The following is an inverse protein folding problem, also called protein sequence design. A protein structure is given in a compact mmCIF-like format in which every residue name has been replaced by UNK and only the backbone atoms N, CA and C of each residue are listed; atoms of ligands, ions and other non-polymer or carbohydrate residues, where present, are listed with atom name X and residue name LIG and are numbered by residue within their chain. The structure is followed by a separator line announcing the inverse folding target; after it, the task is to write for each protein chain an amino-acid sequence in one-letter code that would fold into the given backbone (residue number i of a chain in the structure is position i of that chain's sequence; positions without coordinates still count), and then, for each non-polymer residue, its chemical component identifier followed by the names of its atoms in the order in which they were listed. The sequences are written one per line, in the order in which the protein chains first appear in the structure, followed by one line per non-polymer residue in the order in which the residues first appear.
data_IF_878565256989
#
_entry.id   IF_878565256989
#
_cell.length_a   1.000
_cell.length_b   1.000
_cell.length_c   1.000
_cell.angle_alpha   90.00
_cell.angle_beta   90.00
_cell.angle_gamma   90.00
#
_symmetry.space_group_name_H-M   'P 1'
#
loop_
_entity.id
_entity.type
_entity.pdbx_description
1 polymer ?
#
# COMPACT_ATOMS: atom_id res chain seq x y z
N UNK A 1 5.96 8.73 1.30
CA UNK A 1 5.66 8.22 -0.49
C UNK A 1 5.17 6.73 0.13
N UNK A 2 3.97 6.13 -0.75
CA UNK A 2 3.52 5.21 -0.93
C UNK A 2 3.55 3.89 -1.60
N UNK A 3 3.74 3.08 -1.86
CA UNK A 3 3.97 2.30 -3.17
C UNK A 3 3.56 0.94 -2.49
N UNK A 4 2.72 0.06 -3.66
CA UNK A 4 2.55 -1.45 -3.46
C UNK A 4 2.49 -1.95 -4.69
N UNK A 5 2.14 -3.70 -4.76
CA UNK A 5 2.16 -4.10 -5.91
C UNK A 5 3.18 -4.28 -6.79
N UNK A 6 4.17 -4.43 -6.18
CA UNK A 6 5.87 -4.55 -7.02
C UNK A 6 5.88 -5.76 -8.24
N UNK A 7 5.10 -7.07 -7.43
CA UNK A 7 5.27 -8.66 -8.07
C UNK A 7 6.43 -8.72 -8.43
N UNK A 8 7.71 -8.92 -7.52
CA UNK A 8 8.54 -9.55 -8.41
C UNK A 8 8.51 -10.70 -8.62
N UNK A 9 8.51 -11.19 -10.28
CA UNK A 9 8.70 -12.21 -10.94
C UNK A 9 8.57 -12.28 -12.27
N UNK A 10 7.97 -13.24 -12.91
CA UNK A 10 7.35 -12.94 -14.06
C UNK A 10 6.76 -11.67 -14.88
N UNK A 11 6.12 -11.10 -14.03
CA UNK A 11 5.13 -10.10 -13.98
C UNK A 11 5.93 -9.12 -13.95
N UNK A 12 7.24 -8.48 -12.86
CA UNK A 12 7.75 -7.42 -12.77
C UNK A 12 8.40 -6.43 -13.91
N UNK A 13 7.85 -5.36 -14.03
CA UNK A 13 8.71 -4.70 -15.23
C UNK A 13 9.69 -3.48 -14.51
N UNK A 14 10.92 -4.25 -14.78
CA UNK A 14 12.57 -3.68 -14.33
C UNK A 14 12.21 -2.26 -14.58
N UNK A 15 12.03 -1.91 -15.81
CA UNK A 15 12.47 -0.54 -16.39
C UNK A 15 11.22 0.35 -15.52
N UNK A 16 10.28 -0.03 -15.52
CA UNK A 16 8.71 1.19 -15.08
C UNK A 16 10.01 1.15 -13.47
N UNK A 17 9.99 0.25 -12.94
CA UNK A 17 10.10 0.08 -11.42
C UNK A 17 11.06 1.20 -11.24
N UNK A 18 12.55 0.94 -12.38
CA UNK A 18 13.96 1.64 -12.47
C UNK A 18 13.81 2.87 -12.54
N UNK A 19 13.19 3.51 -13.09
CA UNK A 19 11.97 4.95 -13.56
C UNK A 19 11.14 5.31 -12.04
N UNK A 20 10.42 4.55 -11.73
CA UNK A 20 9.94 4.72 -10.13
C UNK A 20 11.07 5.35 -9.39
N UNK A 21 12.05 4.69 -9.01
CA UNK A 21 13.07 4.58 -8.20
C UNK A 21 13.90 6.14 -8.44
N UNK A 22 14.11 6.55 -10.00
CA UNK A 22 14.85 7.42 -10.36
C UNK A 22 13.89 8.54 -9.69
N UNK A 23 12.79 8.76 -10.01
CA UNK A 23 11.65 9.76 -9.45
C UNK A 23 11.61 9.96 -7.86
N UNK A 24 11.34 8.91 -7.24
CA UNK A 24 11.15 9.02 -5.75
C UNK A 24 12.34 9.22 -5.00
N UNK A 25 13.62 8.58 -5.81
CA UNK A 25 14.83 9.24 -5.02
C UNK A 25 14.92 10.54 -5.33
N UNK A 26 14.50 11.34 -6.70
CA UNK A 26 14.52 12.65 -6.64
C UNK A 26 13.94 13.32 -5.74
N UNK A 27 12.62 12.70 -5.13
CA UNK A 27 12.12 13.90 -4.16
C UNK A 27 12.23 13.15 -2.93
N UNK A 28 13.20 12.61 -2.26
CA UNK A 28 13.78 12.23 -1.17
C UNK A 28 12.65 12.01 -0.07
N UNK A 29 11.79 11.12 0.22
CA UNK A 29 11.37 11.10 1.24
C UNK A 29 11.50 10.68 1.98
N UNK A 30 10.65 11.54 3.45
CA UNK A 30 11.10 10.95 5.02
C UNK A 30 10.40 9.41 5.27
N UNK A 31 10.07 9.12 4.60
CA UNK A 31 9.33 7.74 4.92
C UNK A 31 8.58 7.32 3.51
N UNK A 32 9.12 5.53 3.50
CA UNK A 32 8.51 4.94 2.38
C UNK A 32 7.79 3.47 2.93
N UNK A 33 6.36 4.12 2.44
CA UNK A 33 5.64 3.19 3.08
C UNK A 33 5.66 1.58 1.85
N UNK A 34 5.33 0.43 1.78
CA UNK A 34 5.59 -0.50 0.99
C UNK A 34 4.59 -1.66 1.17
N UNK A 35 2.93 -1.18 0.79
CA UNK A 35 1.72 -1.93 1.36
C UNK A 35 1.34 -3.83 0.80
N UNK A 36 2.31 -4.10 0.85
CA UNK A 36 2.41 -5.60 0.05
C UNK A 36 2.46 -5.84 -1.48
N UNK A 37 2.27 -7.28 -1.52
CA UNK A 37 2.64 -7.26 -2.84
C UNK A 37 4.09 -7.30 -3.37
N UNK A 38 5.17 -7.80 -2.86
CA UNK A 38 6.32 -7.69 -3.55
C UNK A 38 6.62 -8.33 -4.43
N UNK A 39 5.82 -9.99 -3.81
CA UNK A 39 6.39 -10.93 -4.66
C UNK A 39 5.11 -11.47 -5.17
N UNK A 40 5.60 -11.98 -6.42
CA UNK A 40 4.29 -12.69 -7.08
C UNK A 40 3.93 -14.42 -6.71
N UNK A 41 4.86 -15.11 -6.17
CA UNK A 41 4.53 -16.55 -5.75
C UNK A 41 5.01 -17.03 -4.54
N UNK A 42 5.65 -16.03 -3.36
CA UNK A 42 6.30 -15.89 -2.42
C UNK A 42 7.48 -16.80 -1.87
N UNK A 43 8.28 -16.89 -3.77
CA UNK A 43 8.95 -17.74 -3.87
C UNK A 43 10.79 -16.78 -3.07
N UNK A 44 11.63 -18.04 -2.90
CA UNK A 44 13.18 -17.29 -2.24
C UNK A 44 14.07 -16.30 -3.29
N UNK A 45 13.58 -17.01 -4.52
CA UNK A 45 14.42 -15.68 -5.67
C UNK A 45 13.94 -14.73 -5.32
N UNK A 46 12.10 -14.36 -5.68
CA UNK A 46 11.70 -13.64 -6.06
C UNK A 46 11.53 -12.14 -4.57
N UNK A 47 11.83 -12.78 -3.51
CA UNK A 47 12.28 -12.32 -2.44
C UNK A 47 14.10 -11.24 -1.91
N UNK A 48 14.60 -12.89 -2.80
CA UNK A 48 15.96 -11.76 -3.49
C UNK A 48 15.74 -10.67 -4.20
N UNK A 49 15.03 -10.92 -5.05
CA UNK A 49 14.54 -9.49 -6.44
C UNK A 49 14.12 -8.66 -5.75
N UNK A 50 13.30 -8.93 -5.43
CA UNK A 50 12.05 -7.34 -4.36
C UNK A 50 13.23 -6.96 -3.09
N UNK A 51 14.28 -7.58 -2.20
CA UNK A 51 14.72 -7.11 -1.70
C UNK A 51 16.22 -6.20 -2.09
N UNK A 52 16.99 -6.63 -3.42
CA UNK A 52 17.22 -5.72 -4.34
C UNK A 52 16.99 -4.31 -5.07
N UNK A 53 15.38 -5.17 -5.35
CA UNK A 53 14.90 -3.92 -6.22
C UNK A 53 14.78 -2.64 -4.86
N UNK A 54 14.10 -2.68 -4.07
CA UNK A 54 13.66 -1.88 -3.00
C UNK A 54 14.93 -1.16 -2.11
N UNK A 55 15.99 -2.25 -2.37
CA UNK A 55 17.40 -1.41 -1.78
C UNK A 55 17.70 -0.61 -2.34
N UNK A 56 17.40 -0.17 -3.93
CA UNK A 56 17.57 0.88 -4.94
C UNK A 56 16.88 1.82 -4.43
N UNK A 57 15.84 2.28 -3.65
CA UNK A 57 15.07 3.45 -2.93
C UNK A 57 15.40 3.95 -1.85
N UNK A 58 16.20 5.09 -2.25
CA UNK A 58 17.38 5.85 -0.79
C UNK A 58 16.31 6.67 0.08
N UNK A 59 15.58 5.76 0.88
CA UNK A 59 14.77 6.38 2.56
C UNK A 59 15.51 5.86 3.84
N UNK A 60 15.19 6.87 4.13
CA UNK A 60 16.00 6.69 6.06
C UNK A 60 14.91 5.39 6.59
N UNK A 61 13.77 5.95 6.36
CA UNK A 61 12.92 5.06 7.05
C UNK A 61 11.69 4.08 6.04
N UNK A 62 11.71 2.82 6.06
CA UNK A 62 10.84 2.14 5.41
C UNK A 62 10.27 1.34 6.07
N UNK A 63 8.76 1.32 5.88
CA UNK A 63 7.81 0.58 6.40
C UNK A 63 7.16 -0.20 5.50
N UNK A 64 7.12 -2.10 5.92
CA UNK A 64 6.66 -2.75 5.08
C UNK A 64 5.36 -3.42 5.62
N UNK A 65 4.20 -3.75 4.87
CA UNK A 65 3.25 -4.94 5.29
C UNK A 65 3.18 -5.74 4.45
N UNK A 66 2.71 -7.17 4.45
CA UNK A 66 3.02 -8.44 3.94
C UNK A 66 1.65 -8.60 2.99
N UNK A 67 1.69 -8.52 1.75
CA UNK A 67 0.46 -9.41 0.30
C UNK A 67 -0.29 -10.49 0.87
N UNK A 68 -1.06 -10.82 -0.14
CA UNK A 68 -1.46 -12.32 -0.25
C UNK A 68 -0.52 -12.81 -1.21
N UNK A 69 -0.01 -12.51 -1.90
CA UNK A 69 1.48 -13.09 -3.34
C UNK A 69 2.32 -13.11 -2.25
N UNK A 70 2.98 -12.32 -1.39
CA UNK A 70 4.17 -12.68 -0.58
C UNK A 70 3.98 -13.91 0.70
N UNK A 71 2.40 -14.36 0.97
CA UNK A 71 2.14 -15.42 1.88
C UNK A 71 1.98 -16.70 0.76
N UNK A 72 1.96 -16.76 -0.46
CA UNK A 72 1.81 -17.94 -1.11
C UNK A 72 3.09 -18.89 -0.92
N UNK A 73 2.97 -19.99 -0.88
CA UNK A 73 4.39 -20.76 -0.77
C UNK A 73 4.68 -21.20 0.60
N UNK A 74 5.60 -20.95 0.85
CA UNK A 74 6.69 -20.49 1.86
C UNK A 74 6.94 -19.23 2.72
N UNK A 75 6.21 -18.27 1.79
CA UNK A 75 6.54 -17.15 1.65
C UNK A 75 6.35 -16.29 3.24
N UNK A 76 5.12 -16.90 3.75
CA UNK A 76 4.92 -15.86 5.40
C UNK A 76 6.10 -16.30 6.21
N UNK A 77 6.61 -17.17 6.02
CA UNK A 77 8.16 -16.94 6.67
C UNK A 77 8.92 -16.20 5.99
N UNK A 78 9.46 -16.26 4.87
CA UNK A 78 10.28 -15.55 4.60
C UNK A 78 10.02 -14.03 4.46
N UNK A 79 8.91 -13.55 4.33
CA UNK A 79 8.73 -12.08 4.27
C UNK A 79 9.38 -11.93 5.81
N UNK A 80 9.16 -12.12 7.07
CA UNK A 80 10.02 -11.34 8.18
C UNK A 80 11.56 -11.77 7.98
N UNK A 81 11.70 -12.94 7.27
CA UNK A 81 13.55 -12.74 7.58
C UNK A 81 14.07 -11.61 5.91
N UNK A 82 13.62 -11.53 4.83
CA UNK A 82 13.49 -10.49 4.31
C UNK A 82 13.64 -9.19 4.22
N UNK A 83 12.09 -8.66 4.44
CA UNK A 83 11.76 -7.53 5.41
C UNK A 83 11.70 -7.53 6.64
N UNK A 84 12.32 -7.78 7.95
CA UNK A 84 11.94 -7.35 9.23
C UNK A 84 11.69 -5.94 9.66
N UNK A 85 10.55 -6.09 10.43
CA UNK A 85 9.77 -4.91 10.92
C UNK A 85 8.88 -4.50 12.08
N UNK A 86 9.08 -3.67 12.82
CA UNK A 86 8.16 -3.41 13.91
C UNK A 86 6.81 -3.42 13.82
N UNK A 87 5.49 -3.55 14.02
CA UNK A 87 4.34 -4.02 13.66
C UNK A 87 4.17 -2.12 14.10
N UNK A 88 4.66 -1.19 14.85
CA UNK A 88 4.61 0.08 15.62
C UNK A 88 6.01 0.87 14.83
N UNK A 89 5.93 1.62 13.90
CA UNK A 89 7.08 2.52 13.79
C UNK A 89 6.79 3.81 13.86
N UNK A 90 7.26 4.99 14.60
CA UNK A 90 7.40 6.27 14.59
C UNK A 90 8.45 7.17 13.67
N UNK A 91 7.88 8.21 13.33
CA UNK A 91 8.69 9.38 13.00
C UNK A 91 7.67 10.07 12.87
N UNK A 92 8.94 11.36 13.57
CA UNK A 92 8.30 13.12 13.56
C UNK A 92 6.50 13.34 14.05
N UNK A 93 6.46 12.85 14.84
CA UNK A 93 4.79 13.25 15.19
C UNK A 93 3.78 12.26 14.35
N UNK A 94 4.41 11.48 13.53
CA UNK A 94 3.87 10.20 13.00
C UNK A 94 3.67 8.78 13.85
N UNK A 95 2.69 7.84 13.85
CA UNK A 95 3.01 6.64 14.55
C UNK A 95 2.15 5.74 12.85
N UNK A 96 2.93 4.43 12.26
CA UNK A 96 2.34 3.47 11.71
C UNK A 96 2.18 2.77 12.66
N UNK A 97 0.86 1.85 12.36
CA UNK A 97 0.47 1.00 12.74
C UNK A 97 0.55 -0.49 11.48
N UNK A 98 1.21 -1.16 11.57
CA UNK A 98 1.32 -2.07 10.42
C UNK A 98 0.48 -3.61 10.85
N UNK A 99 -0.62 -3.70 10.07
CA UNK A 99 -1.34 -4.90 10.62
C UNK A 99 -1.21 -5.38 9.05
N UNK A 100 -1.41 -7.10 9.41
CA UNK A 100 -1.16 -7.77 8.46
C UNK A 100 -2.76 -8.76 8.17
N UNK A 101 -3.02 -8.49 6.72
CA UNK A 101 -4.09 -9.16 6.50
C UNK A 101 -3.83 -10.14 5.73
N UNK A 102 -2.49 -10.68 5.27
CA UNK A 102 -2.58 -11.90 4.53
C UNK A 102 -2.36 -13.06 5.16
N UNK A 103 -2.95 -14.09 4.58
CA UNK A 103 -3.06 -15.40 5.17
C UNK A 103 -2.90 -16.44 4.52
N UNK A 104 -2.06 -17.65 4.83
CA UNK A 104 -1.14 -18.33 3.65
C UNK A 104 -2.21 -19.06 3.27
N UNK A 105 -1.89 -19.22 1.29
CA UNK A 105 -2.70 -19.52 0.27
C UNK A 105 -4.03 -18.80 -0.13
N UNK A 106 -4.12 -17.76 0.99
CA UNK A 106 -5.64 -17.02 0.51
C UNK A 106 -5.42 -15.83 0.07
N UNK A 107 -6.16 -15.48 -0.96
CA UNK A 107 -6.47 -14.59 -1.63
C UNK A 107 -7.24 -12.77 -0.80
N UNK A 108 -8.32 -13.69 -0.20
CA UNK A 108 -8.90 -12.66 1.23
C UNK A 108 -7.89 -12.17 1.92
N UNK A 109 -8.27 -11.49 2.48
CA UNK A 109 -7.75 -10.47 3.33
C UNK A 109 -8.67 -11.03 4.80
N UNK A 110 -7.60 -11.00 5.99
CA UNK A 110 -8.51 -10.73 7.52
C UNK A 110 -7.10 -10.54 8.41
N UNK A 111 -8.04 -9.41 9.11
CA UNK A 111 -7.37 -9.13 10.02
C UNK A 111 -7.12 -9.90 11.62
N UNK A 112 -8.47 -10.30 11.98
CA UNK A 112 -8.75 -11.28 13.21
C UNK A 112 -9.01 -10.85 14.82
N UNK A 113 -9.11 -11.18 15.36
CA UNK A 113 -10.03 -10.35 16.56
C UNK A 113 -8.23 -9.96 17.51
N UNK A 114 -7.23 -11.11 17.62
CA UNK A 114 -6.07 -10.64 18.35
C UNK A 114 -6.06 -9.24 17.61
N UNK A 115 -5.65 -9.00 16.52
CA UNK A 115 -5.01 -7.91 15.79
C UNK A 115 -5.79 -6.44 15.90
N UNK A 116 -7.13 -6.95 16.23
CA UNK A 116 -8.11 -6.10 16.45
C UNK A 116 -7.86 -5.31 17.38
N UNK A 117 -7.73 -5.92 18.82
CA UNK A 117 -7.43 -5.86 19.94
C UNK A 117 -6.03 -5.15 20.18
N UNK A 118 -5.31 -5.64 19.53
CA UNK A 118 -3.97 -5.01 19.90
C UNK A 118 -4.09 -3.62 18.66
N UNK A 119 -4.41 -3.14 17.68
CA UNK A 119 -3.97 -2.09 17.23
C UNK A 119 -5.10 -0.70 17.94
N UNK A 120 -5.99 -1.31 18.38
CA UNK A 120 -7.00 -0.22 19.79
C UNK A 120 -5.82 0.08 20.95
N UNK A 121 -5.52 -0.87 21.63
CA UNK A 121 -4.47 -0.82 22.92
C UNK A 121 -3.17 -0.50 22.59
N UNK A 122 -2.70 -0.26 21.24
CA UNK A 122 -1.55 0.09 21.11
C UNK A 122 -1.38 1.77 20.48
N UNK A 123 -2.70 1.83 19.69
CA UNK A 123 -2.95 3.17 19.42
C UNK A 123 -3.22 4.05 20.51
N UNK A 124 -3.93 3.64 21.63
CA UNK A 124 -4.47 4.34 22.56
C UNK A 124 -3.14 5.09 23.25
N UNK A 125 -2.06 4.27 23.52
CA UNK A 125 -1.05 5.73 23.51
C UNK A 125 -0.80 6.51 23.14
N UNK A 126 -0.83 6.71 22.04
CA UNK A 126 -0.78 7.96 21.15
C UNK A 126 -1.63 8.86 20.97
N UNK A 127 -1.84 9.81 21.49
CA UNK A 127 -3.25 10.64 22.11
C UNK A 127 -3.06 12.18 20.82
N UNK A 128 -1.95 12.33 20.95
CA UNK A 128 -1.11 13.89 20.21
C UNK A 128 -0.56 13.51 18.97
N UNK A 129 -0.46 12.31 18.31
CA UNK A 129 0.39 12.17 17.51
C UNK A 129 -0.89 11.26 16.22
N UNK A 130 -0.10 12.01 14.93
CA UNK A 130 -0.85 11.32 13.67
C UNK A 130 -0.56 10.30 13.49
N UNK A 131 -2.03 9.34 13.71
CA UNK A 131 -1.97 7.53 13.04
C UNK A 131 -2.35 7.30 12.26
N UNK A 132 -1.54 6.45 11.44
CA UNK A 132 -1.78 5.98 9.85
C UNK A 132 -1.54 4.98 10.39
N UNK A 133 -2.81 3.75 9.56
CA UNK A 133 -2.30 2.36 9.59
C UNK A 133 -2.01 2.35 8.50
N UNK A 134 -1.52 1.12 8.30
CA UNK A 134 -0.39 0.22 6.47
C UNK A 134 -1.37 -0.98 6.75
N UNK A 135 -2.03 -1.66 5.40
CA UNK A 135 -2.73 -3.12 5.59
C UNK A 135 -2.12 -3.09 3.57
N UNK A 136 -2.68 -4.59 3.53
CA UNK A 136 -2.52 -4.88 1.86
C UNK A 136 -4.20 -4.56 1.57
N UNK A 137 -4.80 -5.69 1.88
CA UNK A 137 -6.35 -5.70 1.39
C UNK A 137 -7.26 -4.76 1.99
N UNK A 138 -8.36 -4.03 0.80
CA UNK A 138 -9.00 -3.42 1.19
C UNK A 138 -10.19 -3.46 2.13
N UNK A 139 -10.63 -2.19 2.94
CA UNK A 139 -11.57 -2.46 3.91
C UNK A 139 -13.18 -2.24 2.94
N UNK A 140 -13.09 -1.61 2.41
CA UNK A 140 -14.23 -1.20 1.27
C UNK A 140 -14.06 -1.42 -0.15
N UNK A 141 -14.49 -1.93 -0.06
CA UNK A 141 -14.84 -2.18 -2.02
C UNK A 141 -14.55 -0.96 -3.02
N UNK A 142 -13.16 -1.43 -3.87
CA UNK A 142 -12.84 -0.62 -4.78
C UNK A 142 -13.77 -0.42 -5.82
N UNK A 143 -13.99 0.89 -6.49
CA UNK A 143 -14.82 0.79 -8.03
C UNK A 143 -14.25 -0.11 -9.05
N UNK A 144 -14.88 -0.87 -10.12
CA UNK A 144 -14.68 -0.93 -11.24
C UNK A 144 -12.86 -2.34 -11.14
N UNK A 145 -13.16 -2.86 -10.07
CA UNK A 145 -11.95 -3.53 -10.20
C UNK A 145 -12.62 -5.29 -10.48
N UNK A 146 -13.65 -5.60 -10.74
CA UNK A 146 -14.32 -6.57 -10.69
C UNK A 146 -15.18 -7.26 -9.99
N UNK A 147 -15.72 -8.46 -10.24
CA UNK A 147 -16.91 -9.22 -9.30
C UNK A 147 -16.32 -9.50 -8.01
N UNK A 148 -14.54 -10.13 -8.24
CA UNK A 148 -14.53 -10.96 -6.60
C UNK A 148 -13.79 -9.77 -6.27
N UNK A 149 -14.17 -8.59 -5.77
CA UNK A 149 -13.95 -8.33 -5.26
C UNK A 149 -14.43 -8.00 -3.51
N UNK A 150 -13.56 -8.77 -2.69
CA UNK A 150 -14.64 -9.32 -1.72
C UNK A 150 -13.58 -8.24 -0.76
N UNK A 151 -13.96 -7.71 -0.08
CA UNK A 151 -13.03 -6.69 1.43
C UNK A 151 -12.40 -7.65 2.44
N UNK A 152 -11.74 -7.49 3.31
CA UNK A 152 -11.14 -8.29 4.51
C UNK A 152 -12.77 -8.98 5.07
N UNK A 153 -12.39 -10.21 5.34
CA UNK A 153 -13.35 -10.99 6.09
C UNK A 153 -13.97 -10.15 7.11
N UNK A 154 -13.12 -9.73 8.00
CA UNK A 154 -13.39 -8.91 9.14
C UNK A 154 -14.10 -7.61 8.66
N UNK A 155 -14.08 -7.03 7.21
CA UNK A 155 -13.72 -5.20 7.31
C UNK A 155 -14.33 -4.57 8.12
N UNK A 156 -15.34 -4.93 9.05
CA UNK A 156 -16.51 -4.44 9.88
C UNK A 156 -15.53 -3.84 10.88
N UNK A 157 -15.41 -4.95 11.43
CA UNK A 157 -14.54 -5.18 12.84
C UNK A 157 -13.66 -3.99 13.07
N UNK A 158 -12.59 -4.20 11.83
CA UNK A 158 -11.13 -3.65 11.24
C UNK A 158 -11.27 -1.91 11.44
N UNK A 159 -12.37 -1.75 10.61
CA UNK A 159 -13.43 -0.15 10.43
C UNK A 159 -13.24 0.09 11.56
N UNK A 160 -14.33 -0.24 12.56
CA UNK A 160 -15.19 0.15 13.54
C UNK A 160 -13.12 0.53 14.30
N UNK A 161 -12.51 0.10 14.25
CA UNK A 161 -11.48 -0.27 15.73
C UNK A 161 -10.17 0.80 15.12
N UNK A 162 -10.10 1.14 13.61
CA UNK A 162 -9.75 2.39 13.08
C UNK A 162 -10.36 3.70 13.02
N UNK A 163 -11.31 3.47 12.70
CA UNK A 163 -12.36 4.85 13.36
C UNK A 163 -11.99 5.39 14.78
N UNK A 164 -12.61 4.39 15.59
CA UNK A 164 -12.30 4.46 17.36
C UNK A 164 -11.16 4.98 17.46
N UNK A 165 -10.31 4.51 16.85
CA UNK A 165 -8.79 4.31 17.27
C UNK A 165 -8.63 5.87 16.63
N UNK A 166 -9.08 6.84 16.03
CA UNK A 166 -9.10 7.95 15.42
C UNK A 166 -7.75 8.16 14.04
N UNK A 167 -7.97 6.91 13.76
CA UNK A 167 -6.52 6.77 12.47
C UNK A 167 -7.17 7.93 11.43
N UNK A 168 -6.07 9.07 11.27
CA UNK A 168 -6.23 10.06 9.81
C UNK A 168 -6.14 9.24 8.48
N UNK A 169 -5.30 7.84 8.63
CA UNK A 169 -5.31 7.72 7.24
C UNK A 169 -4.67 6.18 7.27
N UNK A 170 -5.35 5.58 6.21
CA UNK A 170 -5.15 3.90 5.92
C UNK A 170 -4.77 4.33 5.23
N UNK A 171 -3.31 3.02 4.28
CA UNK A 171 -2.59 3.04 3.08
C UNK A 171 -2.86 1.65 2.92
N UNK A 172 -3.16 1.26 1.70
CA UNK A 172 -3.28 -0.19 0.79
C UNK A 172 -3.32 -0.14 -0.22
N UNK A 173 -3.41 -1.82 -1.02
CA UNK A 173 -2.96 -2.22 -1.95
C UNK A 173 -3.95 -3.14 -2.67
N UNK A 174 -3.41 -4.28 -3.35
CA UNK A 174 -4.11 -5.29 -3.53
C UNK A 174 -5.24 -5.44 -4.47
N UNK A 175 -5.73 -4.15 -5.34
CA UNK A 175 -6.54 -4.34 -6.15
C UNK A 175 -5.76 -3.57 -7.69
N UNK A 176 -4.49 -2.96 -7.23
CA UNK A 176 -3.93 -2.56 -8.68
C UNK A 176 -4.35 -1.23 -8.75
N UNK A 177 -5.36 -0.54 -8.24
CA UNK A 177 -6.71 0.57 -9.01
C UNK A 177 -5.93 1.41 -7.73
N UNK A 178 -5.40 2.95 -7.90
CA UNK A 178 -5.56 3.91 -7.00
C UNK A 178 -6.96 4.51 -7.02
N UNK A 179 -7.37 4.43 -5.67
CA UNK A 179 -8.12 4.98 -5.15
C UNK A 179 -8.57 5.43 -4.10
N UNK A 180 -9.63 6.90 -3.57
CA UNK A 180 -9.69 7.13 -2.24
C UNK A 180 -11.04 6.89 -1.78
N UNK A 181 -11.23 6.36 -0.33
CA UNK A 181 -12.55 7.02 0.35
C UNK A 181 -12.42 7.81 1.52
N UNK A 182 -13.11 8.25 1.90
CA UNK A 182 -13.34 9.10 3.60
C UNK A 182 -14.50 8.18 3.97
N UNK A 183 -14.06 8.05 5.24
CA UNK A 183 -15.63 7.77 6.26
C UNK A 183 -14.69 8.72 7.42
N UNK A 184 -15.58 9.14 8.34
CA UNK A 184 -15.80 10.11 9.05
C UNK A 184 -14.47 10.80 9.08
N UNK A 185 -13.66 10.58 9.47
CA UNK A 185 -12.56 11.52 9.72
C UNK A 185 -11.00 10.87 9.19
N UNK A 186 -11.59 9.56 8.62
CA UNK A 186 -10.44 8.82 8.33
C UNK A 186 -10.31 9.13 6.38
N UNK A 187 -8.85 9.09 6.01
CA UNK A 187 -8.79 8.93 4.76
C UNK A 187 -8.65 7.02 4.53
N UNK A 188 -8.79 6.58 3.48
CA UNK A 188 -8.57 4.85 3.11
C UNK A 188 -7.97 5.64 1.12
N UNK A 189 -6.70 5.10 1.66
CA UNK A 189 -6.23 5.58 0.21
C UNK A 189 -5.40 3.85 -0.50
N UNK A 190 -6.01 3.88 -1.26
CA UNK A 190 -5.44 2.62 -2.39
C UNK A 190 -4.51 3.14 -3.02
N UNK A 191 -3.19 2.22 -3.17
CA UNK A 191 -1.94 2.86 -4.12
C UNK A 191 -2.73 1.60 -5.72
N UNK A 192 -2.44 2.04 -6.69
CA UNK A 192 -2.19 1.22 -7.66
C UNK A 192 -0.57 0.54 -7.99
N UNK A 193 -0.68 -0.49 -8.88
CA UNK A 193 0.43 -1.59 -8.83
C UNK A 193 1.95 -0.03 -9.07
N UNK A 194 3.19 -0.66 -8.83
CA UNK A 194 4.18 0.17 -9.06
C UNK A 194 4.82 -0.66 -10.25
N UNK A 195 5.10 -1.71 -10.53
CA UNK A 195 5.70 -2.24 -11.58
C UNK A 195 4.57 -3.23 -12.24
N UNK A 196 3.72 -4.06 -11.90
CA UNK A 196 3.19 -5.46 -12.17
C UNK A 196 2.95 -5.04 -13.89
N UNK A 197 2.83 -5.68 -14.61
CA UNK A 197 1.88 -5.85 -15.71
C UNK A 197 0.28 -5.65 -15.48
N UNK A 198 0.10 -6.64 -14.03
CA UNK A 198 -1.65 -6.54 -14.31
C UNK A 198 -1.63 -4.94 -13.23
N UNK A 199 -2.30 -4.22 -14.57
CA UNK A 199 -2.58 -2.93 -14.19
C UNK A 199 -4.01 -2.69 -13.99
N UNK A 200 -5.08 -3.72 -13.83
CA UNK A 200 -6.05 -3.85 -13.73
C UNK A 200 -7.10 -2.79 -14.14
N UNK A 201 -7.70 -2.84 -15.06
CA UNK A 201 -8.69 -1.92 -15.75
C UNK A 201 -8.39 -0.39 -16.15
N UNK A 202 -6.79 -0.84 -16.77
CA UNK A 202 -5.96 0.12 -17.65
C UNK A 202 -5.58 1.41 -16.96
N UNK A 203 -5.15 1.55 -15.92
CA UNK A 203 -4.67 2.34 -15.09
C UNK A 203 -2.83 1.64 -15.29
N UNK A 204 -2.13 3.35 -15.28
CA UNK A 204 -0.91 3.35 -15.24
C UNK A 204 0.12 3.00 -13.90
N UNK A 205 1.21 2.72 -14.15
CA UNK A 205 1.67 2.25 -13.09
C UNK A 205 2.08 3.61 -12.18
N UNK A 206 1.82 3.83 -10.82
CA UNK A 206 1.89 4.84 -10.12
C UNK A 206 1.94 4.25 -8.92
N UNK A 207 2.22 5.85 -7.89
CA UNK A 207 2.74 5.67 -6.74
C UNK A 207 2.12 7.09 -6.09
N UNK A 208 1.88 6.61 -4.51
CA UNK A 208 1.48 8.14 -4.21
C UNK A 208 2.17 9.32 -3.25
N UNK A 209 1.99 10.63 -3.39
CA UNK A 209 2.77 11.38 -2.81
C UNK A 209 2.16 11.47 -1.46
N UNK A 210 2.03 11.87 -0.41
CA UNK A 210 1.74 11.83 0.82
C UNK A 210 2.45 13.12 1.72
N UNK A 211 1.64 14.57 1.94
CA UNK A 211 2.08 15.10 2.31
C UNK A 211 1.19 15.08 4.17
N UNK A 212 1.75 14.95 4.83
CA UNK A 212 1.31 14.80 6.23
C UNK A 212 1.50 16.04 7.67
N UNK A 213 0.84 17.32 7.40
CA UNK A 213 1.37 18.31 8.24
C UNK A 213 0.48 17.94 9.86
N UNK A 214 0.31 18.64 10.74
CA UNK A 214 -0.10 19.28 11.82
C UNK A 214 -1.90 19.04 11.77
N UNK A 215 -2.73 19.54 10.93
CA UNK A 215 -3.44 19.67 10.49
C UNK A 215 -4.11 19.33 9.09
N UNK A 216 -3.55 18.80 8.11
CA UNK A 216 -4.25 18.34 6.82
C UNK A 216 -3.31 16.89 6.44
N UNK A 217 -3.68 15.88 6.26
CA UNK A 217 -3.07 15.35 5.26
C UNK A 217 -3.30 15.12 3.61
N UNK A 218 -2.42 15.99 2.84
CA UNK A 218 -2.62 16.09 1.41
C UNK A 218 -2.26 14.29 0.98
N UNK A 219 -3.38 14.02 -0.28
CA UNK A 219 -2.55 12.47 -0.75
C UNK A 219 -2.65 13.11 -2.72
N UNK A 220 -1.35 13.05 -3.05
CA UNK A 220 -1.92 13.10 -4.59
C UNK A 220 -0.79 11.63 -5.59
N UNK A 221 -1.74 11.71 -6.58
CA UNK A 221 -1.14 10.33 -7.51
C UNK A 221 -0.13 10.59 -8.61
N UNK A 222 1.05 10.10 -8.11
CA UNK A 222 1.94 10.65 -9.08
C UNK A 222 2.06 9.17 -10.33
N UNK A 223 1.97 9.03 -11.55
CA UNK A 223 2.03 8.62 -12.47
C UNK A 223 3.40 8.57 -13.36
N UNK A 224 4.12 7.28 -13.20
CA UNK A 224 5.20 6.77 -13.60
C UNK A 224 5.68 7.26 -14.72
N UNK A 225 7.13 7.93 -15.32
CA UNK A 225 7.24 8.38 -16.47
C UNK A 225 6.52 9.61 -17.02
N UNK A 226 5.88 10.24 -16.52
CA UNK A 226 4.93 11.19 -16.49
C UNK A 226 5.59 12.54 -15.76
N UNK A 227 5.14 13.56 -16.25
CA UNK A 227 5.05 15.01 -15.22
C UNK A 227 3.75 15.08 -14.30
N UNK A 228 2.77 14.08 -14.91
CA UNK A 228 1.53 14.37 -14.22
C UNK A 228 1.18 14.11 -13.07
N UNK A 229 0.64 14.69 -11.90
CA UNK A 229 0.52 14.75 -10.61
C UNK A 229 -1.20 14.66 -10.40
N UNK A 230 -1.67 14.03 -10.19
CA UNK A 230 -3.20 13.84 -9.97
C UNK A 230 -3.79 14.10 -8.36
N UNK A 231 -5.14 14.83 -8.84
CA UNK A 231 -5.47 14.94 -7.25
C UNK A 231 -6.80 13.74 -6.98
N UNK A 232 -6.73 12.84 -6.04
CA UNK A 232 -8.02 11.71 -6.07
C UNK A 232 -8.84 12.44 -5.85
N UNK A 233 -9.40 13.94 -5.50
CA UNK A 233 -10.57 14.02 -5.75
C UNK A 233 -11.60 14.12 -7.45
N UNK A 234 -10.45 14.53 -7.97
CA UNK A 234 -10.33 14.84 -9.74
C UNK A 234 -10.31 13.16 -10.08
N UNK A 235 -10.22 12.60 -9.37
CA UNK A 235 -9.91 10.75 -10.21
C UNK A 235 -11.47 10.53 -9.38
N UNK A 236 -11.85 10.42 -8.10
CA UNK A 236 -13.14 9.57 -7.73
C UNK A 236 -13.90 10.43 -8.14
N UNK A 237 -14.36 11.49 -8.61
CA UNK A 237 -15.38 12.16 -9.40
C UNK A 237 -15.14 11.87 -10.71
N UNK A 238 -14.65 11.26 -11.47
CA UNK A 238 -14.44 10.93 -12.83
C UNK A 238 -14.16 11.65 -13.67
N UNK A 239 -13.35 13.01 -13.48
CA UNK A 239 -13.19 13.87 -13.91
C UNK A 239 -11.71 13.47 -14.52
N UNK A 240 -11.01 12.51 -14.34
CA UNK A 240 -9.94 12.55 -15.00
C UNK A 240 -10.06 10.68 -15.12
N UNK A 241 -9.77 10.60 -16.17
CA UNK A 241 -9.12 9.16 -16.94
C UNK A 241 -7.89 9.24 -16.99
N UNK A 242 -7.48 7.93 -16.10
CA UNK A 242 -6.12 7.83 -16.44
C UNK A 242 -5.55 7.15 -17.73
N UNK A 243 -4.66 7.37 -18.24
CA UNK A 243 -4.18 6.78 -19.96
C UNK A 243 -4.01 5.60 -19.66
N UNK A 244 -4.62 4.98 -20.88
CA UNK A 244 -4.60 3.40 -21.07
C UNK A 244 -2.92 3.16 -21.56
N UNK A 245 -2.68 2.13 -21.05
CA UNK A 245 -0.90 1.34 -21.10
C UNK A 245 -1.24 1.54 -22.18
N UNK A 246 -0.53 2.12 -23.27
CA UNK A 246 0.10 1.36 -25.30
C UNK A 246 0.55 0.35 -24.49
N UNK A 247 0.31 -0.29 -24.76
CA UNK A 247 0.74 -2.07 -25.80
C UNK A 247 1.88 -0.83 -27.16
N UNK A 248 2.47 -1.42 -26.36
CA UNK A 248 3.73 -1.03 -27.14
C UNK A 248 4.14 -2.51 -27.88
N UNK A 249 4.06 -3.09 -28.85
CA UNK A 249 4.45 -4.15 -29.69
C UNK A 249 5.78 -4.47 -28.93
#
# INVERSE_FOLDING_TARGET
MHISDIHCGPEFQARVFEQAVEEINHLEPDVLVVSGDLTENGLISQYRQAKQALDMLKCKRKVFCSGNHDYRSTGYLLFKEFFPGKPIVKDDGVVFAVISTARPERNEGEVGHRQVLWLEESLAKFKRTRKIAVIHHHLIQVPDTGPDNIPVVDAGDTLRAILESKVSLVLGGHRHRPWRWRVEGTQIVHAGTLSSERTRGFYAHSYNIIDVSRDEIETLLKIVGTNKLLRFDELVKGRVRLPAISQTP
#
